data_IF_901102914291
#
_entry.id   IF_901102914291
#
_cell.length_a   1.000
_cell.length_b   1.000
_cell.length_c   1.000
_cell.angle_alpha   90.00
_cell.angle_beta   90.00
_cell.angle_gamma   90.00
#
_symmetry.space_group_name_H-M   'P 1'
#
loop_
_entity.id
_entity.type
_entity.pdbx_description
1 polymer ?
#
# COMPACT_ATOMS: atom_id res chain seq x y z
N UNK A 1 -0.26 18.40 22.61
CA UNK A 1 -0.06 18.78 24.16
C UNK A 1 -1.09 18.29 25.26
N UNK A 2 -1.95 17.40 24.98
CA UNK A 2 -2.81 16.74 26.01
C UNK A 2 -2.34 15.10 26.20
N UNK A 3 -1.39 14.84 25.31
CA UNK A 3 -0.75 13.48 26.32
C UNK A 3 0.51 13.52 26.80
N UNK A 4 0.99 14.76 27.07
CA UNK A 4 2.30 14.65 27.68
C UNK A 4 2.17 14.67 28.95
N UNK A 5 1.50 14.64 29.77
CA UNK A 5 0.67 14.97 31.23
C UNK A 5 -0.25 14.23 31.72
N UNK A 6 -0.64 12.79 30.56
CA UNK A 6 -1.42 11.70 30.65
C UNK A 6 -0.95 10.74 31.53
N UNK A 7 -1.65 10.33 32.74
CA UNK A 7 -0.92 9.60 33.76
C UNK A 7 -1.48 8.24 32.55
N UNK A 8 -2.21 8.11 31.99
CA UNK A 8 -2.55 6.91 31.00
C UNK A 8 -2.75 7.21 29.65
N UNK A 9 -2.61 6.65 28.55
CA UNK A 9 -2.79 7.01 27.35
C UNK A 9 -3.64 5.79 26.82
N UNK A 10 -5.12 5.97 26.57
CA UNK A 10 -6.04 4.91 25.78
C UNK A 10 -5.54 5.52 24.10
N UNK A 11 -5.04 3.84 23.35
CA UNK A 11 -5.12 4.11 22.10
C UNK A 11 -6.20 3.14 21.44
N UNK A 12 -7.35 3.27 20.80
CA UNK A 12 -7.62 2.45 19.89
C UNK A 12 -6.93 1.68 18.88
N UNK A 13 -6.95 0.53 18.02
CA UNK A 13 -6.55 0.57 16.60
C UNK A 13 -7.65 1.36 15.62
N UNK A 14 -6.20 2.22 14.72
CA UNK A 14 -7.28 3.29 13.60
C UNK A 14 -7.41 2.38 12.57
N UNK A 15 -7.49 1.25 12.50
CA UNK A 15 -7.80 0.39 10.85
C UNK A 15 -6.51 0.80 10.40
N UNK A 16 -5.77 1.57 10.57
CA UNK A 16 -4.35 2.02 9.20
C UNK A 16 -3.19 1.04 9.47
N UNK A 17 -2.87 1.03 7.79
CA UNK A 17 -1.42 -0.12 7.79
C UNK A 17 -0.52 -0.44 8.12
N UNK A 18 0.10 1.53 8.93
CA UNK A 18 0.99 1.38 9.46
C UNK A 18 1.75 0.41 10.46
N UNK A 19 1.12 0.04 11.81
CA UNK A 19 1.57 -0.60 12.64
C UNK A 19 1.87 -2.53 11.98
N UNK A 20 0.41 -2.77 10.97
CA UNK A 20 0.61 -3.85 10.66
C UNK A 20 1.70 -4.40 9.67
N UNK A 21 1.96 -3.35 8.37
CA UNK A 21 3.23 -3.47 7.80
C UNK A 21 4.66 -3.40 8.49
N UNK A 22 4.58 -2.58 9.76
CA UNK A 22 6.37 -2.63 10.89
C UNK A 22 6.12 -3.96 11.55
N UNK A 23 5.08 -4.49 11.83
CA UNK A 23 5.21 -6.03 12.43
C UNK A 23 5.20 -7.14 11.49
N UNK A 24 4.77 -7.00 10.46
CA UNK A 24 5.03 -7.74 9.40
C UNK A 24 5.98 -7.71 8.59
N UNK A 25 6.75 -6.72 8.49
CA UNK A 25 8.65 -6.37 8.00
C UNK A 25 9.24 -6.57 9.51
N UNK A 26 8.82 -6.76 10.62
CA UNK A 26 10.30 -7.01 12.19
C UNK A 26 9.85 -8.72 12.13
N UNK A 27 8.45 -9.22 11.80
CA UNK A 27 8.10 -10.51 12.52
C UNK A 27 8.50 -11.65 11.68
N UNK A 28 8.44 -11.00 10.30
CA UNK A 28 7.90 -12.18 9.04
C UNK A 28 6.89 -12.33 9.10
N UNK A 29 5.29 -12.39 9.95
CA UNK A 29 4.26 -12.87 9.74
C UNK A 29 3.67 -12.05 8.85
N UNK A 30 3.38 -12.56 7.73
CA UNK A 30 3.15 -12.27 6.29
C UNK A 30 1.65 -11.40 6.67
N UNK A 31 1.40 -10.13 6.04
CA UNK A 31 0.08 -9.30 5.86
C UNK A 31 0.09 -8.63 4.45
N UNK A 32 -1.03 -8.36 4.37
CA UNK A 32 -1.71 -7.87 2.72
C UNK A 32 -2.29 -6.27 2.67
N UNK A 33 -1.68 -5.42 2.05
CA UNK A 33 -2.10 -4.33 2.35
C UNK A 33 -2.49 -3.67 0.76
N UNK A 34 -3.22 -2.66 0.58
CA UNK A 34 -3.24 -2.07 -1.03
C UNK A 34 -2.07 -0.87 -0.27
N UNK A 35 -1.28 -0.95 -1.47
CA UNK A 35 0.10 0.01 -0.79
C UNK A 35 -0.08 0.71 -2.64
N UNK A 36 0.73 1.97 -2.66
CA UNK A 36 1.09 3.18 -3.57
C UNK A 36 2.22 2.92 -3.62
N UNK A 37 2.69 1.97 -5.22
CA UNK A 37 4.11 1.82 -5.36
C UNK A 37 4.54 2.52 -7.02
N UNK A 38 5.84 2.22 -7.16
CA UNK A 38 6.03 2.26 -8.88
C UNK A 38 5.68 1.10 -9.35
N UNK A 39 4.83 1.71 -10.71
CA UNK A 39 3.81 0.56 -11.02
C UNK A 39 4.60 -0.60 -11.76
N UNK A 40 5.44 0.06 -12.39
CA UNK A 40 6.73 -1.02 -12.86
C UNK A 40 6.50 -2.00 -13.64
N UNK A 41 5.13 -2.09 -14.03
CA UNK A 41 4.68 -3.10 -14.93
C UNK A 41 3.07 -4.38 -14.22
N UNK A 42 3.07 -3.42 -12.95
CA UNK A 42 2.40 -4.53 -12.17
C UNK A 42 0.76 -4.67 -12.81
N UNK A 43 0.56 -3.14 -13.41
CA UNK A 43 -0.57 -2.73 -14.17
C UNK A 43 -0.28 -2.49 -15.47
N UNK A 44 -0.36 -3.27 -16.38
CA UNK A 44 0.47 -3.42 -18.03
C UNK A 44 -0.46 -2.44 -18.77
N UNK A 45 -1.55 -1.86 -18.40
CA UNK A 45 -2.04 -0.96 -19.28
C UNK A 45 -2.14 0.16 -18.76
N UNK A 46 -1.05 0.90 -17.78
CA UNK A 46 -0.45 2.24 -16.77
C UNK A 46 0.78 2.29 -17.72
N UNK A 47 1.28 3.60 -17.37
CA UNK A 47 2.55 4.03 -17.62
C UNK A 47 3.81 3.13 -16.64
N UNK A 48 4.84 3.02 -16.84
CA UNK A 48 5.83 1.91 -15.44
C UNK A 48 6.47 3.26 -14.71
N UNK A 49 6.14 3.99 -14.72
CA UNK A 49 6.87 5.08 -14.00
C UNK A 49 5.60 6.01 -13.14
N UNK A 50 4.22 5.51 -12.97
CA UNK A 50 3.57 6.14 -12.47
C UNK A 50 3.35 5.55 -10.67
N UNK A 51 2.44 6.48 -10.24
CA UNK A 51 2.57 5.52 -8.91
C UNK A 51 1.19 4.56 -9.36
N UNK A 52 1.23 3.84 -8.84
CA UNK A 52 0.05 2.47 -9.02
C UNK A 52 0.07 1.91 -7.45
N UNK A 53 -1.31 2.17 -7.08
CA UNK A 53 -1.92 1.31 -5.91
C UNK A 53 -2.48 -0.08 -6.20
N UNK A 54 -1.81 -1.18 -5.15
CA UNK A 54 -1.87 -2.62 -6.07
C UNK A 54 -2.04 -3.22 -4.70
N UNK A 55 -2.45 -4.71 -4.32
CA UNK A 55 -2.52 -5.50 -3.37
C UNK A 55 -0.32 -5.88 -3.27
N UNK A 56 -0.08 -6.05 -1.65
CA UNK A 56 1.17 -5.96 -1.74
C UNK A 56 1.32 -6.98 -0.85
N UNK A 57 2.09 -7.83 -0.80
CA UNK A 57 2.38 -8.93 0.55
C UNK A 57 3.11 -8.08 1.11
N UNK A 58 3.41 -8.45 2.35
CA UNK A 58 4.64 -7.30 3.19
C UNK A 58 4.76 -8.73 4.25
N UNK A 59 5.81 -8.86 4.15
CA UNK A 59 6.46 -9.81 5.05
C UNK A 59 8.43 -9.45 5.39
N UNK A 60 8.97 -10.14 5.81
CA UNK A 60 10.63 -9.83 6.55
C UNK A 60 11.44 -9.62 5.58
N UNK A 61 11.24 -9.82 3.96
CA UNK A 61 11.69 -9.44 2.52
C UNK A 61 11.07 -7.52 2.01
N UNK A 62 10.08 -7.44 3.15
CA UNK A 62 9.48 -5.87 2.89
C UNK A 62 8.44 -6.04 1.90
N UNK A 63 8.06 -5.04 1.41
CA UNK A 63 6.99 -4.69 0.82
C UNK A 63 6.83 -5.38 -0.94
N UNK A 64 6.21 -6.42 -1.52
CA UNK A 64 6.31 -7.16 -2.72
C UNK A 64 4.84 -6.46 -3.27
N UNK A 65 4.79 -6.39 -4.40
CA UNK A 65 3.95 -5.63 -5.14
C UNK A 65 3.14 -6.78 -5.91
N UNK A 66 1.72 -6.88 -6.58
CA UNK A 66 1.15 -8.02 -6.76
C UNK A 66 0.74 -7.48 -8.26
N UNK A 67 1.01 -8.43 -9.32
CA UNK A 67 1.09 -8.66 -10.89
C UNK A 67 -0.88 -8.30 -11.15
N UNK A 68 -1.19 -7.23 -11.32
CA UNK A 68 -2.57 -6.85 -11.66
C UNK A 68 -2.99 -7.35 -13.05
N UNK A 69 -1.91 -7.04 -14.07
CA UNK A 69 -1.84 -7.24 -15.70
C UNK A 69 -2.86 -6.17 -16.13
N UNK A 70 -3.41 -6.25 -17.40
CA UNK A 70 -4.45 -5.28 -18.33
C UNK A 70 -5.74 -4.74 -17.72
N UNK A 71 -6.00 -3.50 -17.28
CA UNK A 71 -6.95 -2.84 -16.92
C UNK A 71 -8.04 -2.95 -17.75
N UNK A 72 -9.23 -3.19 -17.29
CA UNK A 72 -10.72 -2.51 -18.54
C UNK A 72 -10.05 -1.32 -19.21
N UNK A 73 -10.68 -1.32 -20.28
CA UNK A 73 -9.91 0.04 -21.21
C UNK A 73 -10.45 1.57 -20.81
N UNK A 74 -11.98 1.70 -20.28
CA UNK A 74 -12.27 2.54 -19.78
C UNK A 74 -11.87 3.15 -18.30
N UNK A 75 -11.17 2.06 -17.73
CA UNK A 75 -10.68 2.65 -16.21
C UNK A 75 -9.38 2.97 -16.81
N UNK A 76 -8.39 2.50 -17.54
CA UNK A 76 -7.22 3.06 -18.07
C UNK A 76 -7.39 4.08 -18.96
N UNK A 77 -8.19 4.53 -19.42
CA UNK A 77 -8.84 5.85 -20.27
C UNK A 77 -8.98 6.47 -19.17
N UNK A 78 -9.66 6.73 -18.22
CA UNK A 78 -10.03 7.72 -16.78
C UNK A 78 -8.79 7.45 -15.87
N UNK A 79 -8.25 6.66 -15.52
CA UNK A 79 -7.12 6.98 -14.74
C UNK A 79 -5.66 7.31 -15.58
N UNK A 80 -5.21 7.29 -17.13
CA UNK A 80 -4.63 7.83 -17.84
C UNK A 80 -4.71 9.63 -17.65
N UNK A 81 -5.94 9.90 -17.52
CA UNK A 81 -6.05 11.52 -17.78
C UNK A 81 -5.29 12.24 -16.71
N UNK A 82 -4.84 11.66 -15.50
CA UNK A 82 -4.56 11.72 -13.99
C UNK A 82 -3.01 11.23 -14.11
N UNK A 83 -2.66 10.61 -14.71
CA UNK A 83 -0.99 10.01 -14.68
C UNK A 83 -0.19 10.08 -15.97
N UNK A 84 -0.68 10.18 -17.15
CA UNK A 84 -0.09 10.43 -18.60
C UNK A 84 0.85 12.05 -18.60
#
# INVERSE_FOLDING_TARGET
AAYRSAENIEIEESHEYASSIMNSVWTGEPSVIYGNVRNNGCITSLPENCAAEVPCLVDASGIQPTFIGTLPPQLTALIRTNVN
#
